data_IF_751774462127
#
_entry.id   IF_751774462127
#
_cell.length_a   1.000
_cell.length_b   1.000
_cell.length_c   1.000
_cell.angle_alpha   90.00
_cell.angle_beta   90.00
_cell.angle_gamma   90.00
#
_symmetry.space_group_name_H-M   'P 1'
#
loop_
_entity.id
_entity.type
_entity.pdbx_description
1 polymer ?
#
# COMPACT_ATOMS: atom_id res chain seq x y z
N UNK A 1 15.34 12.75 -23.23
CA UNK A 1 14.40 11.99 -23.63
C UNK A 1 14.79 10.59 -22.63
N UNK A 2 14.70 10.06 -21.79
CA UNK A 2 14.50 8.48 -20.79
C UNK A 2 14.04 7.70 -21.79
N UNK A 3 15.23 6.99 -22.34
CA UNK A 3 14.79 5.88 -22.94
C UNK A 3 14.87 4.12 -22.51
N UNK A 4 14.03 3.77 -21.82
CA UNK A 4 13.52 2.75 -21.02
C UNK A 4 14.82 1.25 -21.65
N UNK A 5 15.44 1.10 -20.90
CA UNK A 5 16.62 0.28 -21.35
C UNK A 5 15.80 -1.38 -21.02
N UNK A 6 15.71 -1.72 -22.11
CA UNK A 6 15.27 -3.42 -21.99
C UNK A 6 16.45 -4.21 -21.93
N UNK A 7 17.47 -4.85 -21.49
CA UNK A 7 18.10 -5.39 -21.91
C UNK A 7 18.88 -6.56 -20.49
N UNK A 8 18.25 -5.65 -18.98
CA UNK A 8 18.61 -6.29 -18.15
C UNK A 8 17.46 -5.39 -16.89
N UNK A 9 15.95 -5.44 -17.06
CA UNK A 9 15.15 -4.78 -16.54
C UNK A 9 14.12 -6.23 -16.44
N UNK A 10 14.16 -6.92 -15.03
CA UNK A 10 13.35 -8.19 -14.16
C UNK A 10 11.96 -7.15 -14.16
N UNK A 11 11.81 -5.67 -14.38
CA UNK A 11 10.57 -5.22 -14.40
C UNK A 11 9.90 -5.15 -15.32
N UNK A 12 10.46 -4.92 -16.37
CA UNK A 12 10.10 -5.01 -17.78
C UNK A 12 9.51 -6.89 -18.02
N UNK A 13 10.10 -7.79 -17.71
CA UNK A 13 9.91 -9.19 -17.84
C UNK A 13 8.48 -8.84 -17.04
N UNK A 14 8.42 -8.36 -15.65
CA UNK A 14 7.31 -8.62 -14.72
C UNK A 14 6.03 -8.09 -15.47
N UNK A 15 6.55 -6.72 -16.21
CA UNK A 15 5.21 -6.12 -16.35
C UNK A 15 4.47 -6.57 -17.80
N UNK A 16 5.45 -7.88 -18.76
CA UNK A 16 4.72 -8.29 -19.61
C UNK A 16 4.02 -9.56 -19.57
N UNK A 17 4.59 -9.79 -18.27
CA UNK A 17 3.68 -11.16 -17.81
C UNK A 17 2.38 -10.55 -16.91
N UNK A 18 2.48 -10.10 -16.24
CA UNK A 18 1.05 -8.81 -16.07
C UNK A 18 0.49 -8.18 -16.96
N UNK A 19 0.72 -7.92 -18.34
CA UNK A 19 -0.06 -7.66 -19.20
C UNK A 19 -0.68 -8.97 -20.31
N UNK A 20 -0.07 -9.93 -20.27
CA UNK A 20 -0.67 -11.43 -20.49
C UNK A 20 -1.54 -11.73 -19.94
N UNK A 21 -1.74 -11.57 -18.15
CA UNK A 21 -2.70 -11.75 -17.10
C UNK A 21 -3.70 -11.16 -17.16
N UNK A 22 -4.01 -9.99 -17.57
CA UNK A 22 -4.51 -8.87 -17.38
C UNK A 22 -5.71 -8.72 -18.98
N UNK A 23 -4.96 -9.76 -20.06
CA UNK A 23 -5.44 -9.56 -21.39
C UNK A 23 -6.19 -10.98 -21.48
N UNK A 24 -5.60 -12.41 -20.48
CA UNK A 24 -5.86 -12.98 -20.75
C UNK A 24 -7.05 -14.09 -19.78
N UNK A 25 -6.70 -15.38 -19.57
CA UNK A 25 -7.74 -16.07 -18.39
C UNK A 25 -6.58 -15.95 -16.98
N UNK A 26 -6.83 -14.67 -16.29
CA UNK A 26 -6.11 -14.57 -15.12
C UNK A 26 -5.86 -15.69 -14.25
N UNK A 27 -4.87 -15.87 -13.92
CA UNK A 27 -4.54 -17.15 -12.67
C UNK A 27 -5.14 -16.87 -11.58
N UNK A 28 -5.39 -15.75 -11.65
CA UNK A 28 -6.50 -14.95 -10.00
C UNK A 28 -5.18 -14.74 -8.90
N UNK A 29 -4.13 -15.07 -9.36
CA UNK A 29 -3.26 -14.71 -8.29
C UNK A 29 -2.80 -13.21 -8.23
N UNK A 30 -2.39 -12.93 -7.01
CA UNK A 30 -2.06 -11.39 -6.42
C UNK A 30 -0.66 -11.08 -7.16
N UNK A 31 -0.32 -9.93 -7.73
CA UNK A 31 0.73 -9.50 -8.06
C UNK A 31 1.76 -8.51 -6.87
N UNK A 32 2.72 -8.57 -6.19
CA UNK A 32 3.64 -7.87 -5.46
C UNK A 32 4.60 -7.06 -6.18
N UNK A 33 5.02 -5.58 -6.23
CA UNK A 33 6.48 -5.50 -6.49
C UNK A 33 6.74 -4.40 -5.11
N UNK A 34 7.81 -5.33 -5.08
CA UNK A 34 8.87 -4.59 -3.92
C UNK A 34 9.91 -3.44 -4.20
N UNK A 35 9.49 -2.65 -4.03
CA UNK A 35 10.68 -1.35 -3.84
C UNK A 35 11.67 -1.70 -2.67
N UNK A 36 12.61 -2.07 -2.86
CA UNK A 36 14.01 -1.68 -2.00
C UNK A 36 14.42 -0.54 -1.81
N UNK A 37 14.82 0.34 -0.09
CA UNK A 37 15.43 1.57 -0.64
C UNK A 37 14.75 2.62 -1.70
N UNK A 38 13.38 2.27 -1.90
CA UNK A 38 12.74 3.25 -2.44
C UNK A 38 13.19 4.81 -2.64
N UNK A 39 13.33 5.17 -1.30
CA UNK A 39 13.91 6.79 -1.17
C UNK A 39 15.28 7.08 -0.90
N UNK A 40 15.74 6.40 -1.75
CA UNK A 40 17.33 6.45 -2.51
C UNK A 40 17.45 7.62 -2.89
N UNK A 41 16.43 8.04 -3.64
CA UNK A 41 16.34 9.52 -4.81
C UNK A 41 14.89 9.35 -4.67
N UNK A 42 14.80 10.67 -5.32
CA UNK A 42 13.19 10.91 -5.57
C UNK A 42 12.04 10.08 -6.20
N UNK A 43 11.29 9.79 -5.49
CA UNK A 43 10.50 8.38 -6.21
C UNK A 43 9.63 9.20 -7.33
N UNK A 44 9.50 10.60 -7.66
CA UNK A 44 8.61 11.11 -8.40
C UNK A 44 9.44 11.13 -9.57
N UNK A 45 10.81 11.07 -9.58
CA UNK A 45 11.40 10.95 -10.86
C UNK A 45 11.39 9.69 -11.82
N UNK A 46 10.88 7.74 -11.03
CA UNK A 46 11.30 6.99 -11.51
C UNK A 46 10.09 6.31 -11.20
N UNK A 47 9.04 6.84 -10.60
CA UNK A 47 8.07 5.68 -9.97
C UNK A 47 7.06 6.77 -10.63
N UNK A 48 7.06 8.09 -11.33
CA UNK A 48 6.00 8.93 -11.69
C UNK A 48 4.45 7.79 -12.16
N UNK A 49 4.92 7.14 -13.36
CA UNK A 49 4.06 6.50 -14.04
C UNK A 49 3.48 5.27 -13.39
N UNK A 50 3.31 4.95 -12.39
CA UNK A 50 3.04 3.57 -11.21
C UNK A 50 2.16 4.71 -10.29
N UNK A 51 2.50 5.67 -9.84
CA UNK A 51 1.96 6.33 -8.79
C UNK A 51 0.35 7.04 -9.02
N UNK A 52 0.20 7.07 -10.88
CA UNK A 52 -1.05 7.03 -10.90
C UNK A 52 -1.70 5.90 -11.36
N UNK A 53 -1.51 5.13 -11.71
CA UNK A 53 -1.91 3.02 -11.45
C UNK A 53 -2.57 3.03 -9.73
N UNK A 54 -1.68 3.93 -8.79
CA UNK A 54 -2.11 3.44 -6.92
C UNK A 54 -3.55 4.07 -7.13
N UNK A 55 -3.95 5.48 -8.14
CA UNK A 55 -4.72 5.95 -7.89
C UNK A 55 -6.04 5.27 -8.82
N UNK A 56 -5.92 4.22 -9.61
CA UNK A 56 -6.89 4.00 -10.36
C UNK A 56 -7.17 2.61 -9.99
N UNK A 57 -8.21 2.44 -9.25
CA UNK A 57 -8.93 0.76 -8.92
C UNK A 57 -9.83 0.16 -10.34
N UNK A 58 -9.52 0.94 -11.48
CA UNK A 58 -10.02 0.12 -12.93
C UNK A 58 -9.47 -1.20 -12.99
N UNK A 59 -9.98 -1.81 -13.56
CA UNK A 59 -9.82 -3.15 -14.34
C UNK A 59 -8.83 -2.78 -15.67
N UNK A 60 -8.63 -1.67 -16.21
CA UNK A 60 -8.07 -0.81 -17.41
C UNK A 60 -7.20 -0.13 -17.39
N UNK A 61 -6.32 -0.36 -16.21
CA UNK A 61 -5.06 0.65 -16.22
C UNK A 61 -4.38 -0.06 -17.20
N UNK A 62 -3.59 1.20 -17.79
CA UNK A 62 -2.23 0.98 -18.51
C UNK A 62 -1.34 2.07 -17.89
N UNK A 63 -0.13 1.10 -18.33
CA UNK A 63 1.67 1.95 -17.86
C UNK A 63 1.61 2.14 -19.44
N UNK A 64 2.59 3.16 -19.52
CA UNK A 64 3.18 3.83 -21.21
C UNK A 64 4.77 4.18 -20.66
N UNK A 65 5.42 3.18 -21.22
CA UNK A 65 6.80 3.62 -20.80
C UNK A 65 7.28 3.92 -21.66
N UNK A 66 6.86 4.40 -23.20
CA UNK A 66 7.41 4.85 -24.44
C UNK A 66 6.52 4.37 -25.79
N UNK A 67 6.75 4.54 -26.99
CA UNK A 67 6.35 4.52 -28.02
C UNK A 67 6.07 3.23 -28.29
N UNK A 68 6.33 2.37 -27.57
CA UNK A 68 6.31 0.65 -27.90
C UNK A 68 5.99 0.27 -26.42
N UNK A 69 5.63 0.26 -25.39
CA UNK A 69 5.81 -0.22 -24.25
C UNK A 69 4.75 0.41 -23.24
N UNK A 70 3.33 -0.10 -24.10
CA UNK A 70 2.40 0.04 -22.78
C UNK A 70 1.59 -1.13 -22.79
N UNK A 71 1.84 -1.43 -21.21
CA UNK A 71 1.48 -2.58 -19.95
C UNK A 71 0.13 -2.33 -20.30
N UNK A 72 -1.37 -3.35 -20.16
CA UNK A 72 -2.29 -3.37 -19.54
C UNK A 72 -2.21 -4.18 -17.70
N UNK A 73 -2.56 -3.58 -16.93
CA UNK A 73 -2.18 -3.69 -15.22
C UNK A 73 -3.14 -4.33 -14.98
N UNK A 74 -3.34 -5.47 -14.36
CA UNK A 74 -4.55 -5.97 -13.48
C UNK A 74 -4.61 -5.28 -11.90
N UNK A 75 -6.02 -5.48 -11.89
CA UNK A 75 -6.74 -5.22 -10.56
C UNK A 75 -5.73 -5.14 -9.02
N UNK A 76 -5.19 -6.42 -9.28
CA UNK A 76 -4.26 -6.87 -8.27
C UNK A 76 -2.93 -7.07 -8.49
N UNK A 77 -2.55 -5.99 -8.56
CA UNK A 77 -1.09 -5.49 -8.54
C UNK A 77 -1.07 -4.57 -6.96
N UNK A 78 -0.15 -4.98 -6.36
CA UNK A 78 -0.02 -4.08 -5.59
C UNK A 78 1.25 -4.39 -5.29
N UNK A 79 2.23 -2.54 -4.36
CA UNK A 79 3.61 -1.68 -4.12
C UNK A 79 3.63 -2.29 -2.70
N UNK A 80 4.84 -2.75 -2.82
CA UNK A 80 5.55 -2.58 -1.13
C UNK A 80 6.77 -2.12 -1.39
N UNK A 81 7.15 -0.90 -0.47
CA UNK A 81 8.40 -0.31 -0.52
C UNK A 81 9.29 -0.15 1.24
N UNK A 82 10.03 -0.12 0.82
CA UNK A 82 11.25 -0.13 2.40
C UNK A 82 11.18 0.87 1.86
N UNK A 83 11.72 2.12 3.01
CA UNK A 83 12.42 3.34 3.11
C UNK A 83 13.07 3.49 4.35
N UNK A 84 14.34 4.33 4.17
CA UNK A 84 15.41 4.44 5.28
C UNK A 84 14.85 6.28 5.57
N UNK A 85 14.51 6.35 7.17
CA UNK A 85 14.81 7.24 7.47
C UNK A 85 15.75 8.06 8.13
N UNK A 86 16.69 8.38 7.21
CA UNK A 86 17.45 9.27 7.80
C UNK A 86 18.40 10.34 7.23
N UNK A 87 19.72 10.78 7.69
CA UNK A 87 20.23 12.14 7.02
C UNK A 87 20.78 11.62 5.31
N UNK A 88 20.60 10.64 4.58
CA UNK A 88 21.46 10.36 3.62
C UNK A 88 20.25 10.07 2.33
N UNK A 89 18.95 10.02 2.87
CA UNK A 89 18.19 9.54 2.19
C UNK A 89 16.56 10.40 2.01
N UNK A 90 15.83 10.43 0.89
CA UNK A 90 15.57 11.67 0.35
C UNK A 90 13.88 11.92 1.42
N UNK A 91 13.49 12.65 1.95
CA UNK A 91 12.46 12.89 2.43
C UNK A 91 10.54 12.32 1.21
N UNK A 92 9.86 11.79 1.57
CA UNK A 92 8.91 11.23 1.09
C UNK A 92 8.11 12.63 0.47
N UNK A 93 7.61 12.38 -0.47
CA UNK A 93 6.54 13.85 -1.26
C UNK A 93 5.30 13.38 -0.36
N UNK A 94 4.89 15.06 0.13
CA UNK A 94 3.31 15.31 0.25
C UNK A 94 2.12 14.23 -0.66
N UNK A 95 2.68 13.99 -2.07
CA UNK A 95 1.63 13.37 -2.88
C UNK A 95 2.44 12.33 -3.39
N UNK A 96 3.12 11.77 -2.42
CA UNK A 96 3.41 10.05 -2.19
C UNK A 96 2.78 9.82 -0.89
N UNK A 97 3.00 10.43 0.17
CA UNK A 97 2.13 10.16 1.39
C UNK A 97 0.63 10.64 1.62
N UNK A 98 0.41 11.31 0.51
CA UNK A 98 -1.22 10.82 0.44
C UNK A 98 -1.91 9.77 -0.15
N UNK A 99 -1.19 8.47 -1.14
CA UNK A 99 -1.08 7.78 -1.82
C UNK A 99 -1.14 6.48 -0.64
N UNK A 100 0.50 6.09 0.22
CA UNK A 100 0.53 5.26 1.03
C UNK A 100 0.12 4.98 1.99
N UNK A 101 0.13 3.40 2.58
CA UNK A 101 -0.32 3.43 3.92
C UNK A 101 1.56 3.35 4.38
N UNK A 102 1.89 4.09 5.17
CA UNK A 102 3.25 4.21 6.15
C UNK A 102 3.23 3.70 7.78
N UNK A 103 3.73 2.28 7.32
CA UNK A 103 4.33 1.59 8.77
C UNK A 103 5.43 1.52 9.29
N UNK A 104 5.60 2.16 9.97
CA UNK A 104 6.76 1.97 11.14
C UNK A 104 7.13 0.97 11.70
N UNK A 105 8.42 0.54 11.38
CA UNK A 105 8.62 -0.55 12.40
C UNK A 105 9.43 0.20 13.50
N UNK A 106 9.09 -0.43 14.74
CA UNK A 106 9.82 -0.13 16.03
C UNK A 106 11.01 -0.62 15.72
N UNK A 107 12.54 0.29 16.55
CA UNK A 107 13.81 -0.27 16.75
C UNK A 107 13.44 -1.33 18.02
N UNK A 108 13.23 -2.62 17.38
CA UNK A 108 13.82 -3.76 18.53
C UNK A 108 15.35 -3.91 18.77
N UNK A 109 15.47 -3.46 20.20
CA UNK A 109 16.37 -4.04 21.01
C UNK A 109 16.47 -5.28 21.01
N UNK A 110 17.84 -5.55 20.19
CA UNK A 110 18.74 -6.61 19.24
C UNK A 110 18.77 -7.31 21.24
N UNK A 111 17.74 -8.67 21.46
CA UNK A 111 18.36 -9.53 22.27
C UNK A 111 19.16 -10.55 21.69
N UNK A 112 20.17 -10.82 22.12
CA UNK A 112 21.14 -11.95 21.41
C UNK A 112 20.63 -13.48 21.78
N UNK A 113 20.27 -13.44 23.10
CA UNK A 113 19.85 -14.66 23.33
C UNK A 113 18.53 -15.25 22.56
N UNK A 114 17.74 -14.02 21.77
CA UNK A 114 16.31 -15.34 21.22
C UNK A 114 16.69 -14.93 19.79
N UNK A 115 17.20 -16.53 19.24
CA UNK A 115 17.23 -16.92 18.11
C UNK A 115 15.59 -17.36 17.97
N UNK A 116 15.16 -16.15 16.96
CA UNK A 116 13.87 -16.55 16.49
C UNK A 116 14.08 -17.44 15.80
N UNK A 117 14.06 -18.98 15.55
CA UNK A 117 13.30 -19.78 14.36
C UNK A 117 12.40 -19.18 13.69
N UNK A 118 12.33 -18.87 12.65
CA UNK A 118 11.55 -18.89 11.39
C UNK A 118 10.83 -19.64 11.69
N UNK A 119 9.81 -20.29 12.04
CA UNK A 119 8.84 -21.32 12.04
C UNK A 119 8.63 -21.77 10.69
N UNK A 120 9.12 -22.74 10.31
CA UNK A 120 8.92 -23.95 8.50
C UNK A 120 7.53 -23.50 8.36
N UNK A 121 7.20 -22.85 7.50
CA UNK A 121 5.49 -22.46 7.11
C UNK A 121 5.49 -22.94 6.17
N UNK A 122 5.26 -24.52 6.77
CA UNK A 122 5.15 -26.16 6.10
C UNK A 122 3.39 -25.47 5.72
N UNK A 123 2.97 -25.58 4.50
CA UNK A 123 1.68 -25.45 3.86
C UNK A 123 1.17 -24.08 3.71
N UNK A 124 2.15 -23.31 3.27
CA UNK A 124 0.83 -21.97 2.76
C UNK A 124 0.41 -22.11 1.57
N UNK A 125 -1.45 -22.19 1.66
CA UNK A 125 -2.04 -22.24 0.70
C UNK A 125 -1.86 -21.31 -0.47
N UNK A 126 -1.92 -21.62 -1.56
CA UNK A 126 -2.18 -20.14 -2.13
C UNK A 126 -3.59 -19.71 -2.26
N UNK A 127 -3.63 -18.18 -2.08
CA UNK A 127 -4.88 -17.76 -2.21
C UNK A 127 -4.95 -16.86 -2.76
N UNK A 128 -6.37 -17.13 -3.79
CA UNK A 128 -6.70 -16.46 -4.74
C UNK A 128 -7.23 -14.64 -4.73
N UNK A 129 -6.72 -13.82 -5.44
CA UNK A 129 -6.74 -12.60 -5.71
C UNK A 129 -8.01 -12.13 -5.26
N UNK A 130 -9.27 -12.79 -5.83
CA UNK A 130 -10.81 -12.57 -5.44
C UNK A 130 -10.86 -13.08 -4.35
N UNK A 131 -10.85 -13.72 -3.31
CA UNK A 131 -10.68 -13.98 -1.89
C UNK A 131 -9.76 -13.07 -0.63
N UNK A 132 -8.56 -12.20 -1.55
CA UNK A 132 -8.62 -11.00 -0.89
C UNK A 132 -9.11 -10.21 -1.19
N UNK A 133 -9.71 -9.60 -2.48
CA UNK A 133 -10.36 -9.12 -2.63
C UNK A 133 -11.72 -8.58 -1.78
N UNK A 134 -12.66 -9.63 -1.83
CA UNK A 134 -13.20 -10.10 -0.93
C UNK A 134 -13.32 -9.87 0.44
N UNK A 135 -12.17 -10.06 1.42
CA UNK A 135 -11.99 -9.90 2.56
C UNK A 135 -11.31 -8.73 2.81
N UNK A 136 -10.75 -7.88 1.99
CA UNK A 136 -10.01 -7.05 2.38
C UNK A 136 -10.22 -5.74 1.54
N UNK A 137 -10.71 -5.51 0.62
CA UNK A 137 -11.56 -4.44 0.07
C UNK A 137 -13.11 -4.62 -0.46
N UNK A 138 -13.91 -3.62 1.10
CA UNK A 138 -15.06 -3.66 1.11
C UNK A 138 -15.34 -2.33 -0.53
N UNK A 139 -16.58 -3.04 -0.52
CA UNK A 139 -17.63 -2.14 -1.56
C UNK A 139 -18.14 -0.83 -1.08
N UNK A 140 -18.23 0.27 -1.79
CA UNK A 140 -18.58 1.78 -1.03
C UNK A 140 -20.22 1.16 -0.18
N UNK A 141 -20.78 0.97 -0.54
CA UNK A 141 -21.81 0.05 0.00
C UNK A 141 -21.74 -0.30 1.33
N UNK A 142 -20.89 -1.34 1.68
CA UNK A 142 -20.16 -1.72 2.54
C UNK A 142 -19.30 -1.28 3.96
N UNK A 143 -18.99 0.14 3.06
CA UNK A 143 -18.29 1.31 4.33
C UNK A 143 -19.30 1.59 5.47
N UNK A 144 -18.68 0.84 6.26
CA UNK A 144 -19.41 0.90 7.84
C UNK A 144 -18.94 2.57 8.36
N UNK A 145 -19.54 3.24 9.03
CA UNK A 145 -19.18 4.68 9.43
C UNK A 145 -18.18 4.21 11.18
N UNK A 146 -17.46 4.85 11.18
CA UNK A 146 -16.48 5.30 12.55
C UNK A 146 -17.82 5.20 13.61
N UNK A 147 -17.11 4.32 14.36
CA UNK A 147 -18.83 4.17 15.93
C UNK A 147 -17.67 4.21 17.17
N UNK A 148 -18.48 4.78 17.87
CA UNK A 148 -17.66 4.34 19.76
C UNK A 148 -16.82 5.32 20.30
N UNK A 149 -15.72 4.67 20.35
CA UNK A 149 -14.55 5.44 20.95
C UNK A 149 -13.77 5.75 19.83
N UNK A 150 -13.75 4.66 18.80
CA UNK A 150 -13.12 5.28 17.97
C UNK A 150 -13.09 6.53 17.06
N UNK A 151 -14.41 6.47 17.15
CA UNK A 151 -14.99 7.71 16.17
C UNK A 151 -14.89 9.20 17.17
N UNK A 152 -14.40 9.28 18.27
CA UNK A 152 -14.03 9.88 19.24
C UNK A 152 -12.80 10.58 19.06
N UNK A 153 -11.77 9.13 18.69
CA UNK A 153 -10.20 9.54 18.81
C UNK A 153 -10.16 9.97 17.53
N UNK A 154 -10.59 9.93 16.28
CA UNK A 154 -10.80 9.99 15.23
C UNK A 154 -11.22 11.93 15.12
N UNK A 155 -11.97 12.10 15.48
CA UNK A 155 -12.53 13.30 15.72
C UNK A 155 -12.05 14.59 16.48
N UNK A 156 -11.54 13.80 17.27
CA UNK A 156 -9.85 14.44 18.05
C UNK A 156 -8.49 14.65 17.09
N UNK A 157 -8.22 13.40 16.75
CA UNK A 157 -7.43 13.78 15.64
C UNK A 157 -7.45 14.81 14.22
N UNK A 158 -8.94 14.90 14.27
CA UNK A 158 -8.46 15.98 12.52
C UNK A 158 -8.95 17.11 13.44
N UNK A 159 -9.74 17.73 14.54
CA UNK A 159 -9.23 18.43 15.42
C UNK A 159 -8.04 18.96 15.75
N UNK A 160 -7.21 18.16 16.02
CA UNK A 160 -5.34 18.37 15.87
C UNK A 160 -4.91 18.79 14.23
N UNK A 161 -4.99 18.59 13.71
CA UNK A 161 -4.44 18.57 12.27
C UNK A 161 -5.21 20.25 11.80
N UNK A 162 -6.74 20.00 12.15
CA UNK A 162 -6.91 21.64 11.40
C UNK A 162 -5.92 22.93 12.58
N UNK A 163 -6.07 22.16 14.28
CA UNK A 163 -5.48 23.30 14.97
C UNK A 163 -4.02 23.41 14.52
N UNK A 164 -3.60 22.65 13.86
CA UNK A 164 -2.09 22.93 13.01
C UNK A 164 -2.38 23.01 11.64
N UNK A 165 -3.55 23.60 11.00
CA UNK A 165 -3.48 23.83 9.54
C UNK A 165 -3.18 22.70 8.78
N UNK A 166 -3.15 21.72 8.78
CA UNK A 166 -2.56 20.57 8.13
C UNK A 166 -3.98 20.38 7.36
N UNK A 167 -4.62 20.33 6.31
CA UNK A 167 -5.12 19.86 5.55
C UNK A 167 -5.63 18.22 5.67
N UNK A 168 -6.39 16.96 5.79
CA UNK A 168 -6.92 15.79 5.50
C UNK A 168 -7.45 15.45 4.05
N UNK A 169 -6.99 14.71 3.05
CA UNK A 169 -6.95 14.86 2.06
C UNK A 169 -8.58 13.83 1.85
N UNK A 170 -9.20 13.85 1.39
CA UNK A 170 -10.87 13.22 1.27
C UNK A 170 -10.25 11.63 0.93
N UNK A 171 -9.26 11.68 -0.01
CA UNK A 171 -8.72 10.08 -0.34
C UNK A 171 -7.88 9.39 1.17
N UNK A 172 -7.51 9.97 2.01
CA UNK A 172 -7.34 9.76 3.88
C UNK A 172 -8.19 9.64 4.31
N UNK A 173 -9.11 10.28 4.16
CA UNK A 173 -10.28 10.29 4.57
C UNK A 173 -11.25 8.81 4.62
N UNK A 174 -11.31 8.44 3.32
CA UNK A 174 -11.94 7.22 2.51
C UNK A 174 -11.01 5.95 3.23
N UNK A 175 -9.68 6.21 2.71
CA UNK A 175 -9.07 4.98 3.42
C UNK A 175 -9.02 4.57 4.61
N UNK A 176 -8.91 5.64 6.03
CA UNK A 176 -9.47 5.15 7.11
C UNK A 176 -10.91 4.43 7.38
N UNK A 177 -11.83 5.15 6.38
CA UNK A 177 -12.90 4.22 6.76
C UNK A 177 -13.29 3.07 6.18
N UNK A 178 -12.53 2.83 5.27
CA UNK A 178 -12.19 1.55 4.59
C UNK A 178 -11.87 0.45 5.23
N UNK A 179 -10.10 1.24 5.96
CA UNK A 179 -9.70 0.44 6.94
C UNK A 179 -10.66 0.20 8.05
N UNK A 180 -11.25 0.87 8.69
CA UNK A 180 -11.88 0.59 9.87
C UNK A 180 -13.32 -0.53 9.62
N UNK A 181 -13.86 -0.12 8.32
CA UNK A 181 -14.83 -1.32 8.17
C UNK A 181 -14.04 -3.06 7.96
N UNK A 182 -13.24 -2.79 7.14
CA UNK A 182 -12.51 -4.36 7.41
C UNK A 182 -12.20 -4.74 8.76
N UNK A 183 -11.61 -4.17 9.58
CA UNK A 183 -10.47 -4.23 10.72
C UNK A 183 -11.69 -4.94 11.81
N UNK A 184 -12.88 -4.19 11.72
CA UNK A 184 -14.12 -4.80 12.58
C UNK A 184 -14.57 -6.16 12.02
N UNK A 185 -14.17 -6.47 11.00
CA UNK A 185 -14.23 -8.06 10.39
C UNK A 185 -13.02 -8.68 10.39
N UNK A 186 -11.91 -8.47 10.89
CA UNK A 186 -10.98 -9.35 11.39
C UNK A 186 -10.51 -9.36 12.68
N UNK A 187 -10.52 -8.19 13.44
CA UNK A 187 -10.31 -7.95 15.35
C UNK A 187 -10.68 -8.30 16.30
N UNK A 188 -11.31 -9.26 16.79
CA UNK A 188 -11.84 -9.74 17.77
C UNK A 188 -12.72 -8.77 18.66
N UNK A 189 -12.14 -7.54 19.36
CA UNK A 189 -11.85 -6.33 19.62
C UNK A 189 -11.86 -4.96 19.03
N UNK A 190 -12.64 -4.04 20.14
CA UNK A 190 -12.04 -2.64 19.25
C UNK A 190 -10.93 -2.05 19.71
N UNK A 191 -10.10 -2.38 21.23
CA UNK A 191 -9.36 -2.22 21.42
C UNK A 191 -8.35 -2.85 20.66
N UNK A 192 -8.09 -3.83 19.95
CA UNK A 192 -7.41 -4.06 19.09
C UNK A 192 -7.02 -3.58 17.84
N UNK A 193 -8.04 -3.23 17.44
CA UNK A 193 -8.06 -2.20 15.95
C UNK A 193 -7.33 -0.82 16.26
N UNK A 194 -7.60 -0.58 17.80
CA UNK A 194 -7.38 1.36 18.59
C UNK A 194 -6.27 0.96 18.33
N UNK A 195 -5.27 0.09 18.73
CA UNK A 195 -3.99 -0.02 18.96
C UNK A 195 -3.27 0.02 17.24
N UNK A 196 -3.50 -0.67 16.08
CA UNK A 196 -3.24 -0.73 14.98
C UNK A 196 -3.67 0.36 14.09
N UNK A 197 -4.14 1.03 14.39
CA UNK A 197 -5.00 2.74 13.86
C UNK A 197 -3.92 3.41 14.92
N UNK A 198 -3.35 3.57 16.06
CA UNK A 198 -3.20 4.67 16.80
C UNK A 198 -1.33 4.36 15.97
N UNK A 199 -0.93 3.13 15.63
CA UNK A 199 0.32 3.28 15.00
C UNK A 199 0.46 3.81 13.81
N UNK A 200 -0.44 3.91 12.77
CA UNK A 200 -0.53 4.45 11.91
C UNK A 200 -0.90 6.01 11.56
N UNK A 201 -1.38 6.48 13.00
CA UNK A 201 -1.82 7.92 13.03
C UNK A 201 -0.98 8.64 13.86
N UNK A 202 -0.11 7.68 14.29
CA UNK A 202 1.13 8.88 15.27
C UNK A 202 2.43 9.36 15.00
N UNK A 203 2.55 9.23 13.24
CA UNK A 203 3.85 9.05 13.06
C UNK A 203 3.53 10.17 11.38
N UNK A 204 2.65 11.18 11.35
CA UNK A 204 2.42 11.97 11.11
C UNK A 204 2.93 13.87 11.67
#
# INVERSE_FOLDING_TARGET
TKQFDRSNSQLYDSLKIMDIEAKGESTNLPFLILLDEANLSPMEYYWADFMNICDDHTDNSSINLGENYRFQIPSFLRFLATINNDHTTEALSPRLIDRAWIIKLPAVKFDMTTTTKLDNFDGIKNISWSTLDDLFNPRDEEIVQISGVAKELYEEILAKFKGAKISISHRVDTSVRRYWSVAQSVFESEDDIMIDASIVALDY
#
